data_IF_547913591859
#
_entry.id   IF_547913591859
#
_cell.length_a   1.000
_cell.length_b   1.000
_cell.length_c   1.000
_cell.angle_alpha   90.00
_cell.angle_beta   90.00
_cell.angle_gamma   90.00
#
_symmetry.space_group_name_H-M   'P 1'
#
loop_
_entity.id
_entity.type
_entity.pdbx_description
1 polymer ?
#
# COMPACT_ATOMS: atom_id res chain seq x y z
N UNK A 1 -8.29 -5.86 -7.53
CA UNK A 1 -6.70 -6.00 -7.63
C UNK A 1 -5.89 -6.37 -6.29
N UNK A 2 -6.19 -5.54 -5.71
CA UNK A 2 -5.76 -6.31 -4.12
C UNK A 2 -6.48 -7.55 -3.62
N UNK A 3 -7.34 -7.86 -3.84
CA UNK A 3 -8.41 -9.61 -3.89
C UNK A 3 -7.31 -10.58 -4.55
N UNK A 4 -7.49 -9.93 -5.98
CA UNK A 4 -6.88 -11.03 -7.00
C UNK A 4 -5.48 -11.07 -6.67
N UNK A 5 -4.30 -10.17 -5.84
CA UNK A 5 -3.10 -10.35 -5.08
C UNK A 5 -3.46 -11.96 -4.29
N UNK A 6 -4.10 -11.15 -3.11
CA UNK A 6 -5.11 -12.47 -1.99
C UNK A 6 -5.41 -13.61 -2.18
N UNK A 7 -5.84 -13.89 -3.54
CA UNK A 7 -6.50 -15.20 -3.97
C UNK A 7 -5.03 -16.08 -4.47
N UNK A 8 -4.08 -15.12 -5.06
CA UNK A 8 -3.68 -16.17 -6.09
C UNK A 8 -2.62 -17.02 -5.28
N UNK A 9 -2.04 -18.08 -5.98
CA UNK A 9 -2.03 -19.37 -5.21
C UNK A 9 -0.29 -19.14 -5.52
N UNK A 10 0.40 -18.47 -4.54
CA UNK A 10 1.54 -18.04 -4.41
C UNK A 10 2.15 -18.08 -2.89
N UNK A 11 3.49 -17.90 -3.00
CA UNK A 11 3.40 -17.48 -1.45
C UNK A 11 3.35 -16.30 -0.73
N UNK A 12 3.43 -15.97 0.73
CA UNK A 12 3.09 -15.19 1.37
C UNK A 12 4.24 -13.87 0.68
N UNK A 13 5.63 -14.18 0.86
CA UNK A 13 6.77 -13.26 0.52
C UNK A 13 6.21 -12.54 -1.09
N UNK A 14 5.81 -13.83 -1.89
CA UNK A 14 5.34 -13.24 -3.19
C UNK A 14 3.66 -12.02 -3.33
N UNK A 15 3.02 -12.60 -2.75
CA UNK A 15 1.86 -11.82 -2.27
C UNK A 15 2.04 -10.42 -1.49
N UNK A 16 3.21 -10.13 -0.76
CA UNK A 16 3.52 -8.72 -0.04
C UNK A 16 4.39 -8.27 -0.78
N UNK A 17 5.17 -8.64 -1.97
CA UNK A 17 5.90 -8.24 -3.06
C UNK A 17 5.20 -7.48 -3.84
N UNK A 18 4.29 -8.25 -4.86
CA UNK A 18 2.94 -7.86 -5.74
C UNK A 18 2.54 -6.84 -5.02
N UNK A 19 2.12 -6.32 -4.24
CA UNK A 19 1.45 -5.58 -3.21
C UNK A 19 2.30 -4.20 -3.09
N UNK A 20 3.07 -4.24 -2.39
CA UNK A 20 4.34 -3.70 -2.77
C UNK A 20 4.91 -2.55 -4.14
N UNK A 21 5.10 -3.87 -5.37
CA UNK A 21 4.51 -2.89 -6.05
C UNK A 21 3.38 -2.27 -7.29
N UNK A 22 2.45 -2.74 -6.21
CA UNK A 22 0.94 -1.97 -6.64
C UNK A 22 0.94 -0.48 -6.08
N UNK A 23 1.55 -0.40 -5.07
CA UNK A 23 1.62 0.63 -3.88
C UNK A 23 3.11 1.44 -4.70
N UNK A 24 4.14 1.42 -5.22
CA UNK A 24 5.20 1.91 -6.14
C UNK A 24 4.60 2.59 -7.08
N UNK A 25 3.96 1.62 -8.07
CA UNK A 25 2.34 1.88 -9.36
C UNK A 25 1.99 3.24 -9.09
N UNK A 26 1.07 3.00 -7.78
CA UNK A 26 0.18 4.45 -7.34
C UNK A 26 0.90 5.68 -7.19
N UNK A 27 2.26 5.75 -6.82
CA UNK A 27 2.37 6.66 -6.61
C UNK A 27 3.62 7.13 -7.71
N UNK A 28 4.07 6.18 -8.24
CA UNK A 28 4.43 6.65 -9.93
C UNK A 28 3.60 7.29 -10.82
N UNK A 29 2.65 7.07 -10.45
CA UNK A 29 1.04 7.73 -11.65
C UNK A 29 1.05 9.15 -11.32
N UNK A 30 1.46 9.56 -9.66
CA UNK A 30 0.71 10.86 -9.39
C UNK A 30 1.83 11.54 -10.10
N UNK A 31 1.56 12.75 -10.59
CA UNK A 31 2.33 13.99 -11.29
C UNK A 31 2.44 15.11 -10.04
N UNK A 32 3.31 15.89 -10.56
CA UNK A 32 3.10 17.45 -9.72
C UNK A 32 2.14 18.04 -10.24
N UNK A 33 1.25 17.67 -11.15
CA UNK A 33 -0.11 18.48 -11.40
C UNK A 33 -1.14 17.41 -10.79
N UNK A 34 -1.00 16.47 -9.28
CA UNK A 34 -1.55 16.17 -8.89
C UNK A 34 -2.87 16.74 -8.13
N UNK A 35 -3.94 16.67 -8.30
CA UNK A 35 -5.21 17.02 -7.36
C UNK A 35 -4.95 16.85 -6.06
N UNK A 36 -4.97 17.45 -4.77
CA UNK A 36 -5.07 16.99 -3.56
C UNK A 36 -6.36 15.86 -3.37
N UNK A 37 -7.19 15.58 -4.18
CA UNK A 37 -8.04 14.66 -4.36
C UNK A 37 -7.46 13.14 -4.73
N UNK A 38 -6.35 13.53 -5.63
CA UNK A 38 -5.95 12.15 -6.18
C UNK A 38 -4.93 11.86 -5.43
N UNK A 39 -4.22 12.57 -4.16
CA UNK A 39 -2.87 12.47 -3.62
C UNK A 39 -3.68 11.66 -2.12
N UNK A 40 -5.06 12.11 -2.42
CA UNK A 40 -5.72 11.39 -0.74
C UNK A 40 -6.38 9.73 -1.13
N UNK A 41 -6.95 10.16 -2.46
CA UNK A 41 -6.86 8.26 -2.98
C UNK A 41 -5.76 7.46 -2.83
N UNK A 42 -4.84 7.98 -3.24
CA UNK A 42 -3.75 7.28 -3.14
C UNK A 42 -3.02 6.53 -2.25
N UNK A 43 -3.23 7.78 -0.65
CA UNK A 43 -3.08 7.59 0.68
C UNK A 43 -3.83 5.90 0.65
N UNK A 44 -5.30 6.69 0.27
CA UNK A 44 -6.19 5.43 0.88
C UNK A 44 -6.17 4.16 0.50
N UNK A 45 -5.69 4.29 -0.84
CA UNK A 45 -5.07 2.91 -1.39
C UNK A 45 -3.79 2.42 -0.92
N UNK A 46 -3.09 2.86 -0.74
CA UNK A 46 -1.70 2.45 -0.13
C UNK A 46 -2.33 2.20 1.57
N UNK A 47 -3.01 2.70 2.55
CA UNK A 47 -3.46 2.34 3.93
C UNK A 47 -4.05 0.77 3.36
N UNK A 48 -5.08 0.49 2.57
CA UNK A 48 -5.78 -0.59 2.33
C UNK A 48 -4.59 -1.72 1.71
N UNK A 49 -3.28 -1.61 0.75
CA UNK A 49 -2.66 -2.63 0.46
C UNK A 49 -1.74 -2.50 1.76
N UNK A 50 -1.34 -2.05 2.57
CA UNK A 50 -0.45 -2.37 4.03
C UNK A 50 -1.27 -3.02 5.21
N UNK A 51 -2.67 -2.48 5.10
CA UNK A 51 -3.76 -3.70 5.77
C UNK A 51 -4.30 -5.00 4.99
N UNK A 52 -4.00 -5.25 3.76
CA UNK A 52 -4.28 -6.29 3.31
C UNK A 52 -2.48 -7.17 3.96
N UNK A 53 -1.15 -6.72 3.34
CA UNK A 53 0.14 -6.67 3.80
C UNK A 53 0.37 -7.64 5.46
N UNK A 54 -0.79 -6.83 6.55
CA UNK A 54 -1.00 -7.17 7.85
C UNK A 54 -1.72 -8.03 8.31
N UNK A 55 -2.72 -8.61 7.25
CA UNK A 55 -3.11 -10.32 7.20
C UNK A 55 -2.15 -11.23 6.95
N UNK A 56 -1.51 -10.99 6.29
CA UNK A 56 -0.32 -11.84 5.73
C UNK A 56 0.38 -11.89 6.49
N UNK A 57 1.20 -10.72 6.64
CA UNK A 57 2.60 -11.04 7.85
C UNK A 57 1.98 -9.62 8.85
N UNK A 58 1.67 -9.37 9.38
CA UNK A 58 1.38 -8.78 10.74
C UNK A 58 2.11 -7.84 11.02
N UNK A 59 3.38 -8.26 11.46
CA UNK A 59 4.54 -7.52 11.81
C UNK A 59 5.38 -6.40 10.73
N UNK A 60 4.92 -6.84 9.22
CA UNK A 60 5.46 -6.33 8.07
C UNK A 60 4.48 -4.79 7.98
N UNK A 61 3.11 -5.62 8.45
CA UNK A 61 1.63 -4.58 7.54
C UNK A 61 1.66 -3.21 8.95
N UNK A 62 1.73 -3.96 10.10
CA UNK A 62 1.90 -3.08 11.49
C UNK A 62 2.75 -1.98 11.20
N UNK A 63 4.53 -2.51 10.87
CA UNK A 63 5.53 -1.15 10.64
C UNK A 63 5.31 -0.42 9.22
N UNK A 64 4.29 -0.81 8.48
CA UNK A 64 4.17 0.32 7.05
C UNK A 64 3.14 1.28 7.69
N UNK A 65 2.00 0.43 7.99
CA UNK A 65 1.23 1.29 8.78
C UNK A 65 1.49 2.50 9.60
N UNK A 66 2.29 2.03 10.81
CA UNK A 66 2.92 3.03 11.47
C UNK A 66 3.89 3.64 11.12
N UNK A 67 4.69 3.60 9.86
CA UNK A 67 5.80 4.56 8.75
C UNK A 67 4.61 5.44 7.90
N UNK A 68 3.29 4.82 7.85
CA UNK A 68 2.72 5.93 6.80
C UNK A 68 1.91 6.90 7.49
N UNK A 69 1.85 6.64 8.94
CA UNK A 69 1.14 7.36 9.82
C UNK A 69 1.86 8.73 10.68
N UNK A 70 3.21 7.94 10.59
CA UNK A 70 4.61 9.09 11.15
C UNK A 70 4.66 9.98 9.87
N UNK A 71 4.39 9.60 8.53
CA UNK A 71 4.78 10.37 7.71
C UNK A 71 3.96 11.62 7.43
N UNK A 72 2.72 10.95 7.86
CA UNK A 72 1.25 12.01 7.24
C UNK A 72 1.32 12.92 8.60
N UNK A 73 2.08 12.59 9.64
CA UNK A 73 2.34 13.70 11.55
C UNK A 73 3.16 14.85 10.68
N UNK A 74 4.42 14.02 10.08
CA UNK A 74 5.64 14.90 9.66
C UNK A 74 5.08 16.11 8.97
N UNK A 75 3.72 16.69 8.96
CA UNK A 75 3.87 17.67 8.23
C UNK A 75 3.01 18.54 8.94
#
# INVERSE_FOLDING_TARGET
MIENILAEQITDNQKIDKLLELDCNLYTNLGSDSTKTEKQEVKRMSRKIYKAIQTINEPVGKSLLQAMDKWLEAK
#
